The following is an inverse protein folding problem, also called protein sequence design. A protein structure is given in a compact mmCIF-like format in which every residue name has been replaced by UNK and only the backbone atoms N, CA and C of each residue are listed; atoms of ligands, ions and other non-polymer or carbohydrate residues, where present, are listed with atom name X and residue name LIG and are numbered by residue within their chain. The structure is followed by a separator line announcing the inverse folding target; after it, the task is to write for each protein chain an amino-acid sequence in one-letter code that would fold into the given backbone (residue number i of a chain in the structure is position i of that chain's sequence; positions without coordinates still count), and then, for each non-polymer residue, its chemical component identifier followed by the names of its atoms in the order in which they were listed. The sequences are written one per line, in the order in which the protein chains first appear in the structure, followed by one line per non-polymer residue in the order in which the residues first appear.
data_IF_775981446001
#
_entry.id   IF_775981446001
#
_cell.length_a   1.000
_cell.length_b   1.000
_cell.length_c   1.000
_cell.angle_alpha   90.00
_cell.angle_beta   90.00
_cell.angle_gamma   90.00
#
_symmetry.space_group_name_H-M   'P 1'
#
loop_
_entity.id
_entity.type
_entity.pdbx_description
1 polymer ?
#
# COMPACT_ATOMS: atom_id res chain seq x y z
N UNK A 1 -23.65 -17.26 6.28
CA UNK A 1 -22.46 -18.20 5.99
C UNK A 1 -21.87 -18.30 4.57
N UNK A 2 -21.58 -17.95 3.52
CA UNK A 2 -21.10 -18.44 2.42
C UNK A 2 -20.04 -19.59 2.34
N UNK A 3 -21.23 -20.64 1.97
CA UNK A 3 -20.51 -22.12 1.74
C UNK A 3 -19.35 -22.27 0.43
N UNK A 4 -18.82 -21.37 -0.16
CA UNK A 4 -17.78 -21.08 -0.88
C UNK A 4 -16.84 -21.68 -0.78
N UNK A 5 -16.13 -21.40 0.10
CA UNK A 5 -14.74 -21.78 0.15
C UNK A 5 -15.09 -23.76 0.79
N UNK A 6 -16.14 -24.48 1.19
CA UNK A 6 -15.79 -25.47 1.21
C UNK A 6 -15.61 -26.72 -0.23
N UNK A 7 -16.38 -25.58 -0.40
CA UNK A 7 -16.37 -26.18 -2.23
C UNK A 7 -15.34 -25.71 -2.94
N UNK A 8 -14.11 -25.32 -2.53
CA UNK A 8 -12.73 -25.60 -3.31
C UNK A 8 -12.34 -26.65 -3.47
N UNK A 9 -11.57 -26.62 -4.73
CA UNK A 9 -11.00 -27.93 -5.26
C UNK A 9 -9.23 -27.67 -4.77
N UNK A 10 -9.12 -28.86 -4.21
CA UNK A 10 -7.85 -29.35 -3.01
C UNK A 10 -7.16 -29.20 -4.62
N UNK A 11 -5.69 -28.98 -4.03
CA UNK A 11 -4.58 -28.86 -4.59
C UNK A 11 -3.36 -30.43 -4.46
N UNK A 12 -4.04 -31.19 -5.37
CA UNK A 12 -3.23 -32.95 -5.70
C UNK A 12 -1.91 -32.47 -6.48
N UNK A 13 -0.78 -33.06 -6.12
CA UNK A 13 0.52 -32.73 -6.62
C UNK A 13 0.18 -34.24 -7.88
N UNK A 14 0.62 -33.27 -9.35
CA UNK A 14 0.26 -34.48 -10.71
C UNK A 14 -0.97 -34.52 -11.07
N UNK A 15 -1.91 -33.77 -10.60
CA UNK A 15 -3.32 -33.30 -11.38
C UNK A 15 -2.78 -32.08 -12.19
N UNK A 16 -3.48 -32.00 -13.25
CA UNK A 16 -3.63 -30.98 -14.49
C UNK A 16 -4.32 -29.75 -13.18
N UNK A 17 -4.15 -28.39 -13.93
CA UNK A 17 -4.75 -27.63 -12.88
C UNK A 17 -5.70 -26.81 -14.22
N UNK A 18 -7.14 -27.17 -13.73
CA UNK A 18 -7.49 -26.28 -14.55
C UNK A 18 -8.39 -24.63 -14.67
N UNK A 19 -7.57 -24.30 -13.41
CA UNK A 19 -8.10 -22.74 -13.65
C UNK A 19 -7.46 -21.90 -14.09
N UNK A 20 -7.62 -20.63 -14.05
CA UNK A 20 -7.00 -19.86 -14.97
C UNK A 20 -5.91 -19.46 -14.33
N UNK A 21 -4.57 -19.27 -14.94
CA UNK A 21 -2.87 -18.66 -13.76
C UNK A 21 -2.77 -17.37 -14.77
N UNK A 22 -2.80 -15.93 -13.91
CA UNK A 22 -2.16 -14.89 -14.32
C UNK A 22 -1.25 -15.15 -14.96
N UNK A 23 -0.99 -13.77 -15.63
CA UNK A 23 0.06 -14.02 -16.64
C UNK A 23 0.78 -13.95 -16.06
N UNK A 24 1.55 -12.98 -15.32
CA UNK A 24 1.79 -13.01 -14.65
C UNK A 24 1.54 -12.44 -12.98
N UNK A 25 2.59 -12.71 -11.96
CA UNK A 25 2.39 -12.35 -10.26
C UNK A 25 1.85 -11.25 -10.44
N UNK A 26 2.02 -9.76 -10.82
CA UNK A 26 1.93 -8.47 -11.10
C UNK A 26 0.12 -8.38 -10.91
N UNK A 27 -0.08 -9.41 -12.38
CA UNK A 27 -1.90 -9.41 -12.70
C UNK A 27 -2.63 -10.19 -11.97
N UNK A 28 -1.76 -10.85 -10.83
CA UNK A 28 -2.85 -11.64 -9.84
C UNK A 28 -3.28 -10.69 -8.84
N UNK A 29 -2.72 -9.55 -8.86
CA UNK A 29 -3.10 -9.09 -7.42
C UNK A 29 -3.77 -7.50 -7.88
N UNK A 30 -5.15 -8.01 -9.29
CA UNK A 30 -6.30 -6.78 -9.78
C UNK A 30 -7.28 -6.79 -9.04
N UNK A 31 -7.91 -6.20 -8.30
CA UNK A 31 -8.94 -5.96 -7.25
C UNK A 31 -9.97 -6.18 -8.43
N UNK A 32 -10.97 -7.06 -7.96
CA UNK A 32 -12.20 -8.08 -8.65
C UNK A 32 -12.93 -6.94 -9.23
N UNK A 33 -12.42 -6.56 -10.34
CA UNK A 33 -13.10 -5.28 -11.26
C UNK A 33 -14.55 -6.43 -12.22
N UNK A 34 -15.39 -6.65 -12.19
CA UNK A 34 -16.00 -7.53 -12.78
C UNK A 34 -16.27 -6.85 -14.15
N UNK A 35 -15.00 -6.88 -15.17
CA UNK A 35 -15.28 -6.80 -16.46
C UNK A 35 -16.52 -6.44 -17.30
N UNK A 36 -17.40 -5.58 -17.13
CA UNK A 36 -18.17 -4.69 -18.07
C UNK A 36 -17.39 -3.48 -18.80
N UNK A 37 -17.30 -3.56 -20.60
CA UNK A 37 -16.07 -2.56 -20.91
C UNK A 37 -16.86 -1.57 -20.92
N UNK A 38 -15.63 -0.19 -20.58
CA UNK A 38 -15.77 1.37 -21.11
C UNK A 38 -14.85 1.75 -19.88
N UNK A 39 -13.74 2.33 -20.63
CA UNK A 39 -12.81 3.55 -19.74
C UNK A 39 -12.79 3.82 -18.67
N UNK A 40 -11.73 3.48 -17.76
CA UNK A 40 -10.99 5.67 -17.71
C UNK A 40 -9.12 4.85 -16.89
N UNK A 41 -8.74 5.43 -17.83
CA UNK A 41 -7.05 5.76 -17.15
C UNK A 41 -7.27 5.37 -16.33
N UNK A 42 -6.65 4.67 -15.15
CA UNK A 42 -6.16 4.22 -13.39
C UNK A 42 -5.37 5.39 -14.03
N UNK A 43 -4.94 6.76 -13.35
CA UNK A 43 -3.60 7.50 -13.40
C UNK A 43 -3.07 6.60 -12.43
N UNK A 44 -1.74 5.57 -13.28
CA UNK A 44 -0.45 5.76 -12.38
C UNK A 44 0.35 7.39 -12.36
N UNK A 45 -0.43 8.16 -11.33
CA UNK A 45 0.06 9.08 -11.21
C UNK A 45 1.40 9.00 -10.74
N UNK A 46 2.30 8.97 -11.32
CA UNK A 46 4.16 9.05 -10.82
C UNK A 46 4.14 9.43 -9.46
N UNK A 47 3.80 8.30 -8.93
CA UNK A 47 3.97 8.91 -7.32
C UNK A 47 5.74 8.92 -7.13
N UNK A 48 5.87 10.60 -6.79
CA UNK A 48 7.60 10.99 -6.45
C UNK A 48 7.57 10.22 -5.49
N UNK A 49 9.18 10.18 -5.01
CA UNK A 49 9.80 9.45 -3.95
C UNK A 49 9.58 10.76 -2.84
N UNK A 50 9.78 12.07 -3.06
CA UNK A 50 9.28 12.61 -2.27
C UNK A 50 7.79 12.96 -1.63
N UNK A 51 6.65 11.99 -2.39
CA UNK A 51 5.61 12.09 -1.53
C UNK A 51 5.22 11.19 -0.84
N UNK A 52 6.18 10.08 -0.67
CA UNK A 52 6.42 8.96 -0.01
C UNK A 52 7.21 9.22 1.39
N UNK A 53 6.82 8.87 2.50
CA UNK A 53 7.82 9.21 3.82
C UNK A 53 9.05 7.70 4.02
N UNK A 54 10.10 8.71 4.50
CA UNK A 54 11.16 7.52 4.79
C UNK A 54 11.01 6.46 5.57
N UNK A 55 11.08 5.20 5.65
CA UNK A 55 10.70 4.32 6.15
C UNK A 55 11.44 3.93 7.51
N UNK A 56 12.65 4.46 7.12
CA UNK A 56 14.47 4.51 8.00
C UNK A 56 13.75 5.32 8.87
N UNK A 57 13.33 7.00 8.86
CA UNK A 57 13.44 7.98 9.58
C UNK A 57 12.08 7.37 10.47
N UNK A 58 10.99 6.99 9.52
CA UNK A 58 9.19 7.22 10.54
C UNK A 58 10.03 6.09 11.68
N UNK A 59 10.38 4.79 11.60
CA UNK A 59 10.76 4.55 12.84
C UNK A 59 11.98 4.38 13.78
N UNK A 60 12.88 5.17 13.31
CA UNK A 60 13.71 5.51 14.62
C UNK A 60 13.83 7.12 14.39
N UNK A 61 13.29 7.99 13.82
CA UNK A 61 13.81 9.35 13.69
C UNK A 61 14.96 9.79 13.12
N UNK A 62 15.77 8.93 12.57
CA UNK A 62 16.91 8.50 11.97
C UNK A 62 17.18 7.92 10.46
N UNK A 63 17.94 9.17 9.97
CA UNK A 63 18.19 8.33 8.19
C UNK A 63 19.56 8.53 8.09
N UNK A 64 20.56 7.37 7.91
CA UNK A 64 22.04 7.50 7.37
C UNK A 64 21.83 8.35 6.06
N UNK A 65 20.86 8.76 5.35
CA UNK A 65 21.25 9.42 4.36
C UNK A 65 20.81 10.87 4.13
N UNK A 66 20.35 10.87 5.89
CA UNK A 66 19.83 12.75 5.85
C UNK A 66 19.39 13.55 4.89
N UNK A 67 20.50 14.25 4.45
CA UNK A 67 20.12 15.01 3.02
C UNK A 67 20.01 14.75 1.75
N UNK A 68 20.81 13.46 1.98
CA UNK A 68 20.48 13.19 0.41
C UNK A 68 19.31 11.74 0.04
N UNK A 69 18.77 12.02 0.85
CA UNK A 69 17.21 10.40 0.99
C UNK A 69 16.51 11.06 -0.12
N UNK A 70 15.73 10.78 -0.92
CA UNK A 70 14.88 10.42 -1.79
C UNK A 70 13.64 10.48 -1.30
N UNK A 71 13.38 10.24 -0.14
CA UNK A 71 11.73 10.09 0.80
C UNK A 71 11.94 10.92 1.25
N UNK A 72 10.71 11.88 1.72
CA UNK A 72 10.44 12.74 2.75
C UNK A 72 10.65 12.24 3.90
N UNK A 73 11.76 13.14 4.63
CA UNK A 73 11.92 13.04 6.37
C UNK A 73 10.45 13.80 7.20
N UNK A 74 9.45 13.21 7.11
CA UNK A 74 8.11 13.79 8.08
C UNK A 74 8.66 14.30 9.59
N UNK A 75 7.12 15.67 9.78
CA UNK A 75 7.92 15.87 11.16
C UNK A 75 7.07 14.74 12.60
N UNK A 76 7.83 15.20 13.64
CA UNK A 76 7.17 14.51 14.70
C UNK A 76 5.65 14.89 14.75
N UNK A 77 4.69 13.93 15.55
CA UNK A 77 3.32 13.81 16.00
C UNK A 77 3.70 14.21 17.19
N UNK A 78 2.57 15.19 17.63
CA UNK A 78 3.16 15.40 18.87
C UNK A 78 1.96 14.57 19.95
N UNK A 79 0.99 13.93 19.19
CA UNK A 79 0.56 12.64 20.07
C UNK A 79 1.60 11.09 20.21
N UNK A 80 2.04 10.87 19.01
CA UNK A 80 2.82 10.07 19.46
C UNK A 80 4.49 10.01 19.41
N UNK A 81 4.54 11.27 18.87
CA UNK A 81 6.50 10.90 19.09
C UNK A 81 7.04 10.72 17.44
N UNK A 82 6.27 9.89 16.88
CA UNK A 82 6.81 9.55 15.74
C UNK A 82 7.27 10.62 14.46
N UNK A 83 7.84 10.80 13.67
CA UNK A 83 7.95 11.46 12.66
C UNK A 83 7.16 11.07 10.89
N UNK A 84 6.11 10.64 11.83
CA UNK A 84 4.88 10.59 10.44
C UNK A 84 4.22 10.91 9.85
N UNK A 85 4.37 12.75 10.49
CA UNK A 85 3.45 13.39 9.90
C UNK A 85 4.27 13.76 8.44
N UNK A 86 3.36 14.25 7.24
CA UNK A 86 4.12 14.48 5.58
C UNK A 86 4.54 15.52 5.56
N UNK A 87 5.32 16.44 5.50
CA UNK A 87 5.50 17.98 5.32
C UNK A 87 4.91 19.07 4.60
N UNK A 88 4.88 18.39 3.36
CA UNK A 88 3.89 19.40 2.40
C UNK A 88 2.49 18.98 2.29
N UNK A 89 1.99 17.54 2.98
CA UNK A 89 0.19 17.29 2.27
C UNK A 89 -0.63 16.99 3.68
N UNK A 90 -1.13 18.45 3.61
CA UNK A 90 -1.84 18.13 4.80
C UNK A 90 -2.98 17.16 4.98
N UNK A 91 -3.70 16.47 3.98
CA UNK A 91 -4.73 15.45 3.93
C UNK A 91 -3.86 13.98 4.95
N UNK A 92 -2.87 13.85 4.53
CA UNK A 92 -1.68 12.60 5.41
C UNK A 92 -1.31 13.14 6.69
N UNK A 93 -1.54 14.04 7.17
CA UNK A 93 -0.71 15.05 7.97
C UNK A 93 -2.30 14.58 8.97
N UNK A 94 -3.52 14.76 8.65
CA UNK A 94 -4.74 14.96 9.53
C UNK A 94 -5.66 13.44 9.20
N UNK A 95 -5.33 12.74 8.29
CA UNK A 95 -5.23 10.98 8.30
C UNK A 95 -4.09 10.40 9.75
N UNK A 96 -3.21 11.16 9.55
CA UNK A 96 -2.15 10.38 10.76
C UNK A 96 -2.62 10.65 12.44
N UNK A 97 -3.15 11.91 12.40
CA UNK A 97 -3.35 12.86 13.71
C UNK A 97 -4.82 11.48 13.82
N UNK A 98 -5.50 11.67 13.06
CA UNK A 98 -7.14 11.15 13.49
C UNK A 98 -6.81 9.86 13.87
N UNK A 99 -5.93 8.92 12.70
CA UNK A 99 -5.68 7.34 13.75
C UNK A 99 -4.67 7.37 14.93
N UNK A 100 -3.97 8.55 15.08
CA UNK A 100 -2.85 8.43 16.24
C UNK A 100 -4.42 8.65 17.33
N UNK A 101 -4.91 9.65 17.68
CA UNK A 101 -5.92 9.09 18.82
C UNK A 101 -6.62 8.93 18.73
N UNK A 102 -7.25 8.20 17.79
CA UNK A 102 -8.36 6.65 18.00
C UNK A 102 -7.76 5.30 18.39
N UNK A 103 -6.11 5.21 18.23
CA UNK A 103 -5.28 4.39 19.21
C UNK A 103 -5.36 4.48 21.00
#
# INVERSE_FOLDING_TARGET
FDQKWVRAQDFVPGKKFHGQVPSSYANAVQPHRKSTRKGESGRSSMVKNSDLLCPYFEQSGRCPLESTCEYAHGYMCDFCGLPKLHPSDEEKREMHVKECIAE
#
